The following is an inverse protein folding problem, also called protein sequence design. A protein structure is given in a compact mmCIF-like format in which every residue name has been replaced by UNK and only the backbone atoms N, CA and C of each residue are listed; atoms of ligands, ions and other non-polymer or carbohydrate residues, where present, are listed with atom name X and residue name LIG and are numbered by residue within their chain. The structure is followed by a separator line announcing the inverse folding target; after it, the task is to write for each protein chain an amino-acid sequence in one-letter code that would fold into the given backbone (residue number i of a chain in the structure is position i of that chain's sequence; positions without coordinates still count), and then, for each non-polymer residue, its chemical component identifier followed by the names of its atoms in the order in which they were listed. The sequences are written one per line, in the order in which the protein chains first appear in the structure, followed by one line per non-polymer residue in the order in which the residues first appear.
data_IF_451680377464
#
_entry.id   IF_451680377464
#
_cell.length_a   1.000
_cell.length_b   1.000
_cell.length_c   1.000
_cell.angle_alpha   90.00
_cell.angle_beta   90.00
_cell.angle_gamma   90.00
#
_symmetry.space_group_name_H-M   'P 1'
#
loop_
_entity.id
_entity.type
_entity.pdbx_description
1 polymer ?
#
# COMPACT_ATOMS: atom_id res chain seq x y z
N UNK A 1 -13.44 10.43 -10.79
CA UNK A 1 -13.33 8.49 -10.80
C UNK A 1 -11.74 8.50 -10.56
N UNK A 2 -11.51 8.36 -9.55
CA UNK A 2 -9.92 8.02 -9.38
C UNK A 2 -9.79 6.31 -8.70
N UNK A 3 -9.18 5.41 -9.60
CA UNK A 3 -9.20 4.28 -9.28
C UNK A 3 -7.76 3.71 -10.03
N UNK A 4 -6.67 2.49 -9.19
CA UNK A 4 -5.64 2.85 -9.76
C UNK A 4 -5.50 1.38 -9.17
N UNK A 5 -4.95 0.50 -10.41
CA UNK A 5 -4.80 -1.47 -10.29
C UNK A 5 -3.57 -1.45 -10.71
N UNK A 6 -2.83 -2.03 -9.56
CA UNK A 6 -1.73 -2.95 -10.01
C UNK A 6 -1.34 -3.91 -9.53
N UNK A 7 -0.62 -4.60 -10.71
CA UNK A 7 -0.28 -5.79 -10.06
C UNK A 7 1.39 -6.38 -9.90
N UNK A 8 2.01 -6.99 -9.20
CA UNK A 8 3.06 -6.59 -9.21
C UNK A 8 3.65 -7.74 -8.06
N UNK A 9 5.16 -7.78 -7.46
CA UNK A 9 5.33 -8.31 -6.20
C UNK A 9 5.62 -7.77 -5.26
N UNK A 10 5.19 -8.05 -4.26
CA UNK A 10 5.34 -7.90 -2.69
C UNK A 10 6.76 -7.19 -2.09
N UNK A 11 7.28 -6.16 -1.99
CA UNK A 11 8.68 -5.81 -1.74
C UNK A 11 9.11 -6.25 -0.42
N UNK A 12 8.32 -6.80 0.37
CA UNK A 12 8.77 -6.77 1.79
C UNK A 12 7.39 -7.23 3.03
N UNK A 13 7.64 -7.95 3.55
CA UNK A 13 6.48 -8.49 4.53
C UNK A 13 5.84 -7.31 5.28
N UNK A 14 4.23 -7.16 4.87
CA UNK A 14 3.71 -6.38 5.87
C UNK A 14 3.42 -6.35 7.26
N UNK A 15 3.21 -5.09 8.10
CA UNK A 15 2.99 -5.37 9.80
C UNK A 15 1.25 -5.25 10.06
N UNK A 16 0.68 -5.60 11.03
CA UNK A 16 -0.76 -5.21 10.69
C UNK A 16 -0.28 -4.34 12.58
N UNK A 17 -1.40 -3.27 12.09
CA UNK A 17 -0.73 -1.76 13.17
C UNK A 17 -2.43 -1.46 13.17
N UNK A 18 -2.42 -0.73 14.45
CA UNK A 18 -3.99 -0.31 15.21
C UNK A 18 -3.64 1.48 15.02
N UNK A 19 -4.77 2.02 15.27
CA UNK A 19 -4.79 3.43 15.29
C UNK A 19 -4.71 3.51 16.72
N UNK A 20 -4.31 4.86 16.96
CA UNK A 20 -4.33 5.57 18.51
C UNK A 20 -5.43 4.99 18.96
N UNK A 21 -6.49 5.26 18.54
CA UNK A 21 -7.71 4.80 19.54
C UNK A 21 -8.07 3.15 19.55
N UNK A 22 -7.38 2.52 18.45
CA UNK A 22 -7.30 1.08 18.96
C UNK A 22 -8.80 0.05 18.29
N UNK A 23 -9.47 1.50 17.32
CA UNK A 23 -10.45 1.10 16.45
C UNK A 23 -10.55 0.87 15.47
N UNK A 24 -9.25 1.00 14.50
CA UNK A 24 -9.28 0.80 13.02
C UNK A 24 -7.76 0.16 13.29
N UNK A 25 -8.13 -1.56 12.31
CA UNK A 25 -6.85 -1.89 12.24
C UNK A 25 -6.37 -1.70 10.31
N UNK A 26 -4.83 -1.38 10.49
CA UNK A 26 -4.47 -1.86 8.98
C UNK A 26 -3.23 -2.13 8.64
N UNK A 27 -2.87 -2.08 7.86
CA UNK A 27 -1.59 -2.75 6.71
C UNK A 27 -1.28 -1.60 5.87
N UNK A 28 0.27 -1.63 5.94
CA UNK A 28 1.04 -0.64 5.20
C UNK A 28 1.83 -1.57 4.12
N UNK A 29 1.75 -1.19 3.00
CA UNK A 29 2.80 -2.74 1.57
C UNK A 29 3.49 -1.33 0.86
N UNK A 30 4.66 -2.42 0.02
CA UNK A 30 4.59 -1.63 -1.22
C UNK A 30 5.01 -2.79 -2.33
N UNK A 31 4.34 -2.46 -3.12
CA UNK A 31 4.30 -3.36 -4.31
C UNK A 31 5.41 -3.12 -5.32
N UNK A 32 5.86 -3.56 -5.81
CA UNK A 32 6.77 -3.76 -7.11
C UNK A 32 6.06 -3.99 -8.24
N UNK A 33 6.09 -3.18 -9.35
CA UNK A 33 5.78 -3.47 -10.77
C UNK A 33 6.98 -3.17 -11.50
N UNK A 34 6.79 -4.71 -12.57
CA UNK A 34 8.32 -4.74 -13.59
C UNK A 34 7.92 -4.33 -14.93
N UNK A 35 8.25 -3.75 -15.49
CA UNK A 35 8.23 -3.20 -16.91
C UNK A 35 9.18 -3.16 -17.80
N UNK A 36 9.76 -4.04 -18.53
CA UNK A 36 11.07 -4.51 -19.15
C UNK A 36 12.30 -3.91 -18.08
N UNK A 37 12.78 -3.28 -18.22
CA UNK A 37 14.01 -3.43 -17.39
C UNK A 37 13.57 -1.86 -16.14
N UNK A 38 12.57 -1.60 -16.22
CA UNK A 38 12.58 -0.54 -14.86
C UNK A 38 11.32 -1.11 -14.13
N UNK A 39 11.79 -0.83 -12.88
CA UNK A 39 11.03 -1.21 -11.82
C UNK A 39 9.87 0.03 -10.59
N UNK A 40 8.82 0.22 -11.10
CA UNK A 40 8.29 0.68 -10.37
C UNK A 40 7.64 0.47 -8.64
N UNK A 41 7.72 1.15 -7.78
CA UNK A 41 6.86 1.38 -6.27
C UNK A 41 5.79 1.77 -6.57
N UNK A 42 4.74 1.19 -5.82
CA UNK A 42 3.77 1.70 -5.46
C UNK A 42 3.67 1.60 -3.62
N UNK A 43 3.55 2.44 -2.53
CA UNK A 43 2.73 2.52 -1.50
C UNK A 43 0.78 2.07 -1.93
N UNK A 44 0.33 0.93 -0.38
CA UNK A 44 -0.79 0.97 -0.46
C UNK A 44 -1.07 0.88 1.28
N UNK A 45 -2.39 1.23 1.28
CA UNK A 45 -2.37 0.91 3.09
C UNK A 45 -4.26 -0.19 2.72
N UNK A 46 -4.28 -1.14 3.71
CA UNK A 46 -5.47 -1.90 3.64
C UNK A 46 -5.95 -1.82 4.92
N UNK A 47 -6.79 -1.45 5.35
CA UNK A 47 -7.91 -1.52 6.36
C UNK A 47 -8.59 -3.13 6.55
N UNK A 48 -8.94 -2.49 8.47
CA UNK A 48 -9.60 -3.79 8.40
C UNK A 48 -9.19 -5.27 8.38
N UNK A 49 -10.64 -6.37 7.82
CA UNK A 49 -10.34 -7.58 7.57
C UNK A 49 -9.53 -8.21 6.67
N UNK A 50 -9.41 -6.91 5.75
CA UNK A 50 -8.58 -7.38 4.32
C UNK A 50 -6.69 -7.12 4.80
N UNK A 51 -6.35 -6.24 5.81
CA UNK A 51 -5.20 -6.11 6.31
C UNK A 51 -4.95 -7.00 7.15
N UNK A 52 -5.87 -7.74 7.80
CA UNK A 52 -5.36 -9.28 8.70
C UNK A 52 -5.16 -10.25 7.63
N UNK A 53 -5.61 -10.23 6.70
CA UNK A 53 -5.95 -11.51 5.70
C UNK A 53 -4.33 -11.48 5.04
N UNK A 54 -4.10 -10.53 4.57
CA UNK A 54 -3.02 -9.60 3.73
C UNK A 54 -1.63 -10.23 4.47
N UNK A 55 -1.73 -9.59 5.68
CA UNK A 55 -0.65 -9.79 6.77
C UNK A 55 -0.53 -11.22 6.55
N UNK A 56 -1.25 -12.22 6.76
CA UNK A 56 -1.37 -13.84 7.37
C UNK A 56 -1.07 -14.44 5.64
N UNK A 57 -1.47 -13.88 4.89
CA UNK A 57 -1.36 -14.72 3.56
C UNK A 57 -0.03 -14.43 2.38
N UNK A 58 -0.01 -12.78 2.62
CA UNK A 58 1.33 -12.34 1.86
C UNK A 58 2.47 -12.40 2.30
N UNK A 59 3.85 -12.95 1.82
CA UNK A 59 4.82 -12.62 2.41
C UNK A 59 6.02 -11.61 1.29
N UNK A 60 6.97 -11.95 1.62
CA UNK A 60 7.86 -11.11 1.01
C UNK A 60 8.09 -11.84 -0.62
N UNK A 61 8.09 -11.09 -1.93
CA UNK A 61 8.00 -11.25 -3.18
C UNK A 61 6.83 -12.21 -3.15
N UNK A 62 5.57 -12.18 -2.48
CA UNK A 62 4.13 -12.67 -3.65
C UNK A 62 3.71 -12.00 -4.40
N UNK A 63 3.19 -12.43 -5.40
CA UNK A 63 2.35 -11.82 -6.55
C UNK A 63 1.34 -11.54 -5.74
N UNK A 64 0.81 -10.06 -6.06
CA UNK A 64 -0.42 -9.40 -5.72
C UNK A 64 -0.95 -8.55 -6.59
N UNK A 65 -2.65 -8.33 -6.38
CA UNK A 65 -2.89 -7.55 -6.98
C UNK A 65 -3.64 -6.50 -6.18
N UNK A 66 -3.43 -5.55 -6.11
CA UNK A 66 -4.07 -4.29 -5.12
C UNK A 66 -4.86 -3.11 -6.04
N UNK A 67 -6.07 -3.32 -5.52
CA UNK A 67 -6.96 -1.88 -6.46
C UNK A 67 -7.70 -0.88 -5.74
N UNK A 68 -7.77 0.37 -5.66
CA UNK A 68 -8.59 1.51 -4.82
C UNK A 68 -8.30 2.95 -5.58
N UNK A 69 -8.13 3.93 -4.46
CA UNK A 69 -8.14 5.18 -4.77
C UNK A 69 -6.72 5.69 -4.42
N UNK A 70 -6.15 6.43 -5.34
CA UNK A 70 -4.98 6.98 -5.63
C UNK A 70 -4.63 8.74 -5.22
N UNK A 71 -4.01 8.47 -3.59
CA UNK A 71 -3.91 10.15 -2.93
C UNK A 71 -3.30 10.01 -2.69
N UNK A 72 -2.91 11.64 -2.73
CA UNK A 72 -1.64 12.59 -2.48
C UNK A 72 -1.60 13.04 -1.16
N UNK A 73 -0.77 13.23 -0.25
CA UNK A 73 -0.84 13.94 0.96
C UNK A 73 0.49 14.55 0.65
N UNK A 74 0.30 16.15 1.33
CA UNK A 74 1.46 16.99 1.51
C UNK A 74 2.33 16.91 2.81
N UNK A 75 3.05 16.87 3.17
CA UNK A 75 3.47 17.18 4.49
C UNK A 75 5.06 18.51 4.05
N UNK A 76 5.43 19.00 4.98
CA UNK A 76 6.60 19.52 5.30
C UNK A 76 7.80 19.34 5.76
N UNK A 77 9.07 18.87 5.50
CA UNK A 77 10.14 18.49 5.85
C UNK A 77 11.06 19.37 5.40
N UNK A 78 11.90 20.23 6.32
CA UNK A 78 12.89 20.78 6.73
C UNK A 78 12.31 22.46 5.29
N UNK A 79 11.75 23.21 5.99
CA UNK A 79 11.07 24.04 5.34
C UNK A 79 10.28 24.01 3.69
N UNK A 80 10.47 22.67 3.07
CA UNK A 80 10.37 22.31 1.92
C UNK A 80 9.10 21.57 2.02
N UNK A 81 8.08 21.63 0.98
CA UNK A 81 6.39 20.94 0.79
C UNK A 81 6.68 19.84 -0.21
N UNK A 82 6.49 18.36 0.68
CA UNK A 82 7.18 17.38 0.10
C UNK A 82 5.44 16.51 -0.31
N UNK A 83 4.95 15.91 -1.39
CA UNK A 83 3.88 15.07 -1.99
C UNK A 83 4.31 13.87 -1.58
N UNK A 84 3.70 12.97 -0.70
CA UNK A 84 3.27 11.33 -0.68
C UNK A 84 2.36 10.94 -1.09
N UNK A 85 2.40 9.76 -2.26
CA UNK A 85 1.34 9.06 -2.67
C UNK A 85 1.17 7.69 -2.26
N UNK A 86 -0.43 7.70 -1.86
CA UNK A 86 -0.41 6.47 -1.35
C UNK A 86 -1.63 5.65 -1.84
N UNK A 87 -1.61 4.55 -2.32
CA UNK A 87 -3.37 3.60 -2.63
C UNK A 87 -3.99 3.25 -1.46
N UNK A 88 -5.05 3.78 -1.53
CA UNK A 88 -5.77 3.55 -0.50
C UNK A 88 -6.97 1.97 -0.86
N UNK A 89 -6.42 1.00 -0.66
CA UNK A 89 -6.58 -0.28 -1.63
C UNK A 89 -7.96 -0.50 -0.47
N UNK A 90 -9.36 -0.99 -1.95
CA UNK A 90 -10.12 -1.76 -1.42
C UNK A 90 -9.94 -3.01 -1.97
N UNK A 91 -9.32 -3.14 -2.86
CA UNK A 91 -9.21 -5.01 -3.56
C UNK A 91 -7.43 -5.16 -3.28
N UNK A 92 -7.53 -6.29 -2.71
CA UNK A 92 -6.02 -7.07 -2.60
C UNK A 92 -6.42 -8.30 -3.00
N UNK A 93 -5.50 -8.76 -3.58
CA UNK A 93 -5.71 -10.42 -4.16
C UNK A 93 -4.29 -10.91 -4.49
#
# INVERSE_FOLDING_TARGET
MNVITIKGNLVKPMELKRSKDGKTVFAAGTVAENYKDKTNFFNFTLFGKQAEYAVKTAGKGARILVSGKFKSSKYEKDGNTLTSWNIVANVFE
#
